data_IF_911825089940
#
_entry.id   IF_911825089940
#
_cell.length_a   1.000
_cell.length_b   1.000
_cell.length_c   1.000
_cell.angle_alpha   90.00
_cell.angle_beta   90.00
_cell.angle_gamma   90.00
#
_symmetry.space_group_name_H-M   'P 1'
#
loop_
_entity.id
_entity.type
_entity.pdbx_description
1 polymer ?
#
# COMPACT_ATOMS: atom_id res chain seq x y z
N UNK A 1 48.37 -5.12 5.82
CA UNK A 1 47.25 -5.03 4.42
C UNK A 1 46.19 -4.61 5.38
N UNK A 2 45.39 -3.79 4.13
CA UNK A 2 44.25 -3.10 4.97
C UNK A 2 43.19 -4.59 4.30
N UNK A 3 42.00 -4.92 5.56
CA UNK A 3 41.59 -6.12 4.79
C UNK A 3 40.25 -5.22 4.37
N UNK A 4 40.00 -5.19 3.38
CA UNK A 4 39.12 -4.03 3.19
C UNK A 4 37.78 -4.88 2.38
N UNK A 5 37.25 -5.33 3.44
CA UNK A 5 35.95 -6.15 3.85
C UNK A 5 34.65 -5.46 2.75
N UNK A 6 34.25 -6.03 2.37
CA UNK A 6 32.91 -5.64 1.27
C UNK A 6 31.92 -5.32 2.36
N UNK A 7 32.02 -3.72 2.76
CA UNK A 7 30.34 -3.48 2.84
C UNK A 7 29.57 -2.94 1.43
N UNK A 8 29.26 -4.05 0.68
CA UNK A 8 28.10 -3.19 -0.29
C UNK A 8 26.63 -3.38 1.07
N UNK A 9 26.38 -1.78 1.53
CA UNK A 9 25.35 -2.00 1.89
C UNK A 9 24.13 -2.16 0.86
N UNK A 10 23.91 -3.85 0.93
CA UNK A 10 23.01 -4.61 0.64
C UNK A 10 21.30 -3.47 1.46
N UNK A 11 21.16 -2.38 1.11
CA UNK A 11 20.02 -1.96 1.41
C UNK A 11 18.58 -3.27 0.77
N UNK A 12 18.15 -4.44 1.68
CA UNK A 12 17.41 -5.11 0.87
C UNK A 12 16.28 -4.73 0.18
N UNK A 13 16.30 -4.78 -1.34
CA UNK A 13 15.27 -4.17 -2.05
C UNK A 13 14.18 -4.73 -1.53
N UNK A 14 13.10 -3.99 -0.94
CA UNK A 14 11.90 -4.56 -0.41
C UNK A 14 10.46 -3.72 -1.18
N UNK A 15 9.83 -5.35 -2.01
CA UNK A 15 8.66 -4.46 -2.83
C UNK A 15 7.82 -5.03 -1.80
N UNK A 16 6.37 -4.31 -2.04
CA UNK A 16 5.24 -5.01 -1.34
C UNK A 16 3.96 -4.19 -2.13
N UNK A 17 3.02 -5.00 -2.47
CA UNK A 17 1.66 -4.63 -3.43
C UNK A 17 0.74 -4.46 -2.23
N UNK A 18 0.12 -3.46 -2.52
CA UNK A 18 -0.71 -2.47 -1.94
C UNK A 18 -1.99 -2.47 -3.21
N UNK A 19 -3.42 -2.64 -2.08
CA UNK A 19 -4.19 -2.16 -3.09
C UNK A 19 -4.74 -0.72 -2.50
N UNK A 20 -4.77 0.59 -3.23
CA UNK A 20 -5.15 1.38 -2.59
C UNK A 20 -6.95 1.72 -2.92
N UNK A 21 -7.64 1.57 -1.89
CA UNK A 21 -8.99 2.34 -1.86
C UNK A 21 -8.89 3.46 -0.70
N UNK A 22 -10.39 4.42 -1.54
CA UNK A 22 -10.91 5.69 -0.79
C UNK A 22 -12.44 5.63 -0.15
N UNK A 23 -12.07 6.16 1.23
CA UNK A 23 -13.61 6.30 2.37
C UNK A 23 -13.30 7.79 2.17
N UNK A 24 -14.29 8.13 2.46
CA UNK A 24 -14.63 9.17 2.98
C UNK A 24 -16.25 9.08 4.40
N UNK A 25 -15.42 10.20 5.74
CA UNK A 25 -16.16 9.70 6.62
C UNK A 25 -16.78 8.08 6.97
N UNK A 26 -18.11 7.81 7.52
CA UNK A 26 -17.91 6.31 8.14
C UNK A 26 -18.51 5.39 6.39
N UNK A 27 -18.33 6.02 5.69
CA UNK A 27 -19.00 4.51 4.57
C UNK A 27 -17.75 3.96 4.02
N UNK A 28 -17.99 2.59 3.51
CA UNK A 28 -17.07 1.58 3.30
C UNK A 28 -16.27 2.06 1.96
N UNK A 29 -15.26 1.43 2.04
CA UNK A 29 -13.82 1.83 1.14
C UNK A 29 -14.70 1.38 -0.58
N UNK A 30 -13.97 2.72 -1.09
CA UNK A 30 -14.35 2.07 -2.66
C UNK A 30 -12.93 2.15 -3.33
N UNK A 31 -13.12 1.90 -4.51
CA UNK A 31 -12.34 1.60 -5.59
C UNK A 31 -12.33 3.17 -6.20
N UNK A 32 -10.79 3.47 -6.62
CA UNK A 32 -11.04 4.84 -8.11
C UNK A 32 -12.12 4.92 -8.76
N UNK A 33 -12.92 4.43 -9.38
CA UNK A 33 -13.99 4.14 -9.48
C UNK A 33 -15.11 4.11 -9.12
N UNK A 34 -15.47 4.19 -7.88
CA UNK A 34 -15.88 4.66 -6.88
C UNK A 34 -17.29 3.26 -6.48
N UNK A 35 -16.54 2.04 -6.53
CA UNK A 35 -17.07 0.85 -6.53
C UNK A 35 -17.08 0.69 -4.98
N UNK A 36 -18.15 0.23 -4.58
CA UNK A 36 -17.78 0.06 -3.12
C UNK A 36 -16.98 -1.61 -2.42
N UNK A 37 -15.90 -1.72 -1.66
CA UNK A 37 -15.20 -2.98 -1.31
C UNK A 37 -15.50 -3.22 0.34
N UNK A 38 -16.30 -4.57 0.20
CA UNK A 38 -16.75 -4.88 1.81
C UNK A 38 -14.91 -5.77 1.53
N UNK A 39 -14.34 -5.15 2.85
CA UNK A 39 -12.82 -6.26 2.71
C UNK A 39 -13.58 -7.35 4.04
N UNK A 40 -14.61 -7.23 4.70
CA UNK A 40 -14.82 -8.40 5.60
C UNK A 40 -15.41 -9.62 4.93
N UNK A 41 -15.82 -9.89 4.13
CA UNK A 41 -15.94 -10.92 2.96
C UNK A 41 -14.90 -12.05 3.15
N UNK A 42 -15.78 -13.09 2.47
CA UNK A 42 -14.99 -14.15 2.56
C UNK A 42 -14.32 -14.34 1.37
N UNK A 43 -14.89 -13.52 0.31
CA UNK A 43 -14.50 -13.50 -1.32
C UNK A 43 -14.84 -12.49 -1.82
N UNK A 44 -14.40 -12.05 -2.80
CA UNK A 44 -14.93 -10.77 -3.72
C UNK A 44 -15.48 -10.99 -5.05
N UNK A 45 -16.77 -10.34 -5.47
CA UNK A 45 -16.94 -11.06 -7.08
C UNK A 45 -15.62 -10.54 -7.78
N UNK A 46 -15.22 -11.27 -8.85
CA UNK A 46 -14.49 -11.79 -9.95
C UNK A 46 -14.24 -10.13 -10.63
N UNK A 47 -15.77 -9.33 -10.93
CA UNK A 47 -15.67 -7.88 -11.43
C UNK A 47 -14.78 -6.89 -10.68
N UNK A 48 -15.22 -7.19 -9.45
CA UNK A 48 -14.22 -5.91 -7.97
C UNK A 48 -12.89 -6.60 -8.12
N UNK A 49 -12.59 -7.65 -8.32
CA UNK A 49 -11.52 -8.56 -8.41
C UNK A 49 -9.95 -7.87 -9.29
N UNK A 50 -11.36 -7.92 -11.04
CA UNK A 50 -10.44 -7.28 -11.87
C UNK A 50 -10.33 -6.07 -11.97
N UNK A 51 -11.13 -5.18 -11.47
CA UNK A 51 -11.24 -3.32 -11.12
C UNK A 51 -10.63 -3.00 -10.37
N UNK A 52 -9.84 -3.82 -9.26
CA UNK A 52 -9.04 -3.64 -8.28
C UNK A 52 -7.79 -3.83 -8.69
N UNK A 53 -7.53 -5.21 -9.63
CA UNK A 53 -6.12 -5.25 -10.54
C UNK A 53 -5.92 -3.46 -11.70
N UNK A 54 -6.66 -3.51 -12.41
CA UNK A 54 -6.35 -2.98 -13.34
C UNK A 54 -6.77 -1.07 -13.00
N UNK A 55 -6.82 -1.42 -11.72
CA UNK A 55 -7.16 0.38 -11.33
C UNK A 55 -6.55 0.95 -9.80
N UNK A 56 -6.51 -0.10 -9.16
CA UNK A 56 -6.29 0.40 -7.71
C UNK A 56 -4.88 -0.39 -7.35
N UNK A 57 -4.86 -1.69 -8.01
CA UNK A 57 -2.91 -1.90 -7.34
C UNK A 57 -1.70 -1.13 -7.67
N UNK A 58 -0.73 -1.07 -6.73
CA UNK A 58 0.58 -0.40 -6.79
C UNK A 58 1.34 -1.32 -6.36
N UNK A 59 2.69 -1.06 -6.61
CA UNK A 59 3.82 -1.33 -5.61
C UNK A 59 4.78 -0.80 -5.05
N UNK A 60 5.24 -0.57 -4.22
CA UNK A 60 6.19 0.47 -3.68
C UNK A 60 7.65 0.04 -2.99
N UNK A 61 8.09 0.14 -3.55
CA UNK A 61 9.34 -0.66 -3.64
C UNK A 61 10.41 0.64 -2.78
N UNK A 62 10.98 -0.16 -1.66
CA UNK A 62 12.10 0.36 -0.72
C UNK A 62 13.54 -0.23 -0.81
N UNK A 63 14.55 0.39 -1.46
CA UNK A 63 14.77 2.87 -1.32
C UNK A 63 14.38 2.71 -1.82
N UNK A 64 13.27 2.83 -2.97
CA UNK A 64 13.61 3.21 -4.65
C UNK A 64 11.80 4.07 -4.22
N UNK A 65 11.11 4.40 -3.94
CA UNK A 65 9.58 4.92 -3.53
C UNK A 65 9.52 6.00 -2.11
N UNK A 66 10.43 5.15 -1.29
CA UNK A 66 10.24 5.73 0.04
C UNK A 66 11.38 4.74 0.82
N UNK A 67 11.66 5.40 1.86
CA UNK A 67 12.93 4.42 3.05
C UNK A 67 12.16 3.04 3.59
N UNK A 68 12.92 2.41 4.27
CA UNK A 68 12.56 0.70 4.47
C UNK A 68 11.84 0.72 5.71
N UNK A 69 12.02 1.93 6.21
CA UNK A 69 11.46 2.07 7.98
C UNK A 69 9.99 2.81 7.41
N UNK A 70 10.14 3.63 6.09
CA UNK A 70 8.43 4.08 5.76
C UNK A 70 7.87 3.14 5.32
N UNK A 71 8.18 2.05 4.51
CA UNK A 71 8.44 1.00 3.73
C UNK A 71 7.27 0.28 4.97
N UNK A 72 7.90 -0.14 6.54
CA UNK A 72 7.39 -1.15 7.33
C UNK A 72 6.65 -0.64 7.80
N UNK A 73 6.39 0.49 8.31
CA UNK A 73 5.25 1.57 8.93
C UNK A 73 3.95 1.28 7.97
N UNK A 74 3.98 1.32 6.39
CA UNK A 74 2.34 1.26 6.00
C UNK A 74 2.32 0.10 6.16
N UNK A 75 3.20 -1.06 5.64
CA UNK A 75 2.84 -2.75 5.76
C UNK A 75 2.21 -2.94 6.92
N UNK A 76 2.67 -2.10 8.33
CA UNK A 76 2.63 -2.75 9.42
C UNK A 76 1.22 -2.44 9.93
N UNK A 77 0.22 -1.35 9.51
CA UNK A 77 -0.58 -0.63 9.98
C UNK A 77 -1.29 -0.91 8.61
N UNK A 78 -1.07 -1.19 7.52
CA UNK A 78 -2.05 -2.09 6.15
C UNK A 78 -2.35 -3.27 6.20
N UNK A 79 -2.97 -4.32 7.08
CA UNK A 79 -3.21 -5.46 6.64
C UNK A 79 -3.70 -5.85 5.62
N UNK A 80 -3.14 -7.78 5.16
CA UNK A 80 -4.35 -8.10 4.42
C UNK A 80 -5.40 -8.77 4.71
N UNK A 81 -6.88 -7.97 4.27
CA UNK A 81 -8.04 -8.23 4.87
C UNK A 81 -8.06 -10.00 4.34
N UNK A 82 -9.24 -10.18 4.96
CA UNK A 82 -9.89 -11.56 4.78
C UNK A 82 -10.57 -11.88 3.51
N UNK A 83 -10.86 -11.12 2.41
CA UNK A 83 -11.71 -11.00 1.53
C UNK A 83 -10.20 -11.49 0.21
N UNK A 84 -9.02 -10.83 0.57
CA UNK A 84 -7.97 -11.17 -0.39
C UNK A 84 -6.87 -12.13 -0.27
N UNK A 85 -7.58 -12.72 0.99
CA UNK A 85 -6.35 -13.83 1.44
C UNK A 85 -6.94 -15.46 0.73
N UNK A 86 -8.31 -15.31 0.14
CA UNK A 86 -8.65 -16.38 -0.88
C UNK A 86 -8.56 -16.22 -2.01
N UNK A 87 -7.64 -14.98 -2.63
CA UNK A 87 -8.08 -14.19 -3.86
C UNK A 87 -7.08 -15.17 -4.50
N UNK A 88 -6.91 -16.02 -5.87
CA UNK A 88 -5.47 -15.85 -6.37
C UNK A 88 -4.78 -14.55 -7.02
N UNK A 89 -5.48 -13.61 -6.95
CA UNK A 89 -4.29 -12.05 -7.38
C UNK A 89 -4.31 -11.23 -5.98
N UNK A 90 -5.07 -11.21 -5.40
CA UNK A 90 -4.74 -10.52 -3.99
C UNK A 90 -4.25 -10.88 -3.04
N UNK A 91 -4.04 -12.04 -2.50
CA UNK A 91 -3.88 -12.50 -1.71
C UNK A 91 -2.65 -12.32 -1.01
N UNK A 92 -1.60 -11.99 -1.34
CA UNK A 92 -0.15 -11.21 -1.04
C UNK A 92 -0.21 -9.30 -1.26
N UNK A 93 -1.71 -8.68 -1.05
CA UNK A 93 -1.54 -7.31 -1.22
C UNK A 93 -2.35 -7.00 0.26
N UNK A 94 -1.05 -5.80 0.66
CA UNK A 94 -1.97 -4.81 1.66
C UNK A 94 -3.11 -4.11 1.52
N UNK A 95 -3.91 -3.81 2.11
CA UNK A 95 -5.13 -2.55 1.93
C UNK A 95 -4.64 -1.47 2.17
N UNK A 96 -4.33 -0.19 0.91
CA UNK A 96 -4.10 1.19 1.86
C UNK A 96 -5.30 2.08 1.84
N UNK A 97 -6.32 2.15 2.97
CA UNK A 97 -6.99 3.14 2.47
C UNK A 97 -7.05 3.96 3.22
N UNK A 98 -7.18 5.30 2.06
CA UNK A 98 -6.96 6.69 2.06
C UNK A 98 -8.05 7.34 2.55
N UNK A 99 -8.43 7.76 3.71
CA UNK A 99 -9.79 8.57 4.49
C UNK A 99 -9.32 10.25 4.29
N UNK A 100 -10.23 10.44 3.27
CA UNK A 100 -10.14 12.42 2.86
C UNK A 100 -9.19 12.54 1.97
N UNK A 101 -8.91 11.12 1.21
CA UNK A 101 -7.33 11.62 -0.38
C UNK A 101 -6.06 11.27 0.63
N UNK A 102 -5.84 10.98 2.16
CA UNK A 102 -4.69 10.41 2.28
C UNK A 102 -4.80 9.38 3.61
N UNK A 103 -3.95 8.68 3.89
CA UNK A 103 -3.23 8.17 5.12
C UNK A 103 -2.39 8.89 5.68
N UNK A 104 -2.37 8.53 6.92
CA UNK A 104 -0.74 9.02 7.93
C UNK A 104 -0.94 7.65 9.14
N UNK A 105 0.60 7.68 9.17
CA UNK A 105 0.51 6.95 10.57
C UNK A 105 2.22 7.28 11.00
N UNK A 106 2.62 7.26 12.14
CA UNK A 106 4.22 7.66 12.68
C UNK A 106 4.74 8.53 11.71
N UNK A 107 4.54 9.42 11.08
CA UNK A 107 5.44 10.63 10.26
C UNK A 107 5.55 9.98 8.84
N UNK A 108 4.63 8.87 8.23
CA UNK A 108 4.48 8.68 7.14
C UNK A 108 2.72 8.97 6.79
N UNK A 109 3.19 9.67 5.66
CA UNK A 109 1.72 9.98 5.02
C UNK A 109 2.00 9.98 3.34
N UNK A 110 0.85 9.34 3.17
CA UNK A 110 0.41 8.83 1.85
C UNK A 110 -0.91 9.31 0.72
N UNK A 111 -0.61 10.10 0.25
CA UNK A 111 -1.79 11.34 0.04
C UNK A 111 -1.91 10.92 -1.84
N UNK A 112 -3.30 11.15 -2.21
CA UNK A 112 -3.57 10.59 -3.84
C UNK A 112 -3.27 12.39 -3.83
N UNK A 113 -2.56 12.38 -5.83
CA UNK A 113 -2.88 13.99 -6.20
C UNK A 113 -3.80 13.97 -6.98
N UNK A 114 -4.17 14.99 -8.00
CA UNK A 114 -5.11 14.73 -9.28
C UNK A 114 -5.05 14.57 -10.24
N UNK A 115 -3.71 14.17 -10.37
CA UNK A 115 -3.48 13.38 -11.66
C UNK A 115 -3.23 11.93 -11.42
N UNK A 116 -4.53 11.11 -10.11
CA UNK A 116 -4.08 10.22 -9.74
C UNK A 116 -3.13 9.01 -9.09
N UNK A 117 -1.68 10.10 -9.03
CA UNK A 117 -0.54 9.47 -8.50
C UNK A 117 -0.57 9.61 -7.22
N UNK A 118 0.28 8.75 -6.32
CA UNK A 118 0.66 8.55 -4.72
C UNK A 118 1.64 9.93 -4.64
N UNK A 119 1.24 10.67 -3.75
CA UNK A 119 2.88 11.46 -2.74
C UNK A 119 3.08 10.73 -1.90
N UNK A 120 4.05 10.39 -1.39
CA UNK A 120 4.49 9.50 -0.26
C UNK A 120 5.50 10.66 0.43
N UNK A 121 5.50 11.10 1.61
CA UNK A 121 6.04 12.00 2.40
C UNK A 121 6.32 11.34 4.12
N UNK A 122 7.65 10.94 4.31
CA UNK A 122 8.13 10.24 5.38
C UNK A 122 8.79 11.45 6.47
N UNK A 123 8.86 11.72 7.25
CA UNK A 123 9.49 12.86 8.08
C UNK A 123 10.23 12.00 9.05
N UNK A 124 11.96 12.02 8.20
CA UNK A 124 12.93 11.43 9.06
C UNK A 124 12.61 11.64 10.56
N UNK A 125 12.88 10.42 11.67
CA UNK A 125 12.58 10.47 12.84
C UNK A 125 13.91 10.50 13.26
N UNK A 126 14.88 11.23 13.95
CA UNK A 126 15.99 11.80 14.45
C UNK A 126 16.19 10.77 15.60
#
# INVERSE_FOLDING_TARGET
MTDNRWQADEHEHQETWFVVLHSQGSVPPRTRSGTPVDLDTEELPDDIVAQLIDEDVIVLSAPVDLPSDALGVIRSHTPIPPAFQRSGWLRDHHVLILADGHWEHAGVRVATRPDRSLRITAQDVD
#
